data_IF_037784492268
#
_entry.id   IF_037784492268
#
_cell.length_a   1.000
_cell.length_b   1.000
_cell.length_c   1.000
_cell.angle_alpha   90.00
_cell.angle_beta   90.00
_cell.angle_gamma   90.00
#
_symmetry.space_group_name_H-M   'P 1'
#
loop_
_entity.id
_entity.type
_entity.pdbx_description
1 polymer ?
#
# COMPACT_ATOMS: atom_id res chain seq x y z
N UNK A 1 62.59 20.88 29.38
CA UNK A 1 61.79 20.97 28.72
C UNK A 1 62.04 19.73 27.60
N UNK A 2 63.11 19.18 27.81
CA UNK A 2 63.02 17.89 26.58
C UNK A 2 62.60 16.35 27.20
N UNK A 3 62.42 16.50 28.39
CA UNK A 3 61.99 14.96 29.13
C UNK A 3 60.36 15.31 28.83
N UNK A 4 59.79 16.24 28.95
CA UNK A 4 58.31 16.71 28.82
C UNK A 4 57.36 15.98 27.88
N UNK A 5 58.09 16.09 26.71
CA UNK A 5 57.55 15.17 25.38
C UNK A 5 57.55 13.51 25.35
N UNK A 6 58.56 13.35 26.11
CA UNK A 6 59.13 12.29 25.96
C UNK A 6 57.94 10.69 27.03
N UNK A 7 57.23 11.84 28.00
CA UNK A 7 56.16 11.13 28.81
C UNK A 7 55.04 11.18 27.70
N UNK A 8 54.78 11.84 26.92
CA UNK A 8 53.72 11.94 26.04
C UNK A 8 53.35 10.76 24.83
N UNK A 9 54.53 10.09 24.76
CA UNK A 9 54.46 8.75 23.96
C UNK A 9 54.49 7.44 24.60
N UNK A 10 54.48 7.44 26.11
CA UNK A 10 54.41 6.74 26.53
C UNK A 10 52.28 6.43 27.87
N UNK A 11 51.61 7.21 26.99
CA UNK A 11 50.53 6.78 27.16
C UNK A 11 50.21 5.75 25.69
N UNK A 12 49.93 4.34 26.45
CA UNK A 12 49.27 3.75 25.71
C UNK A 12 47.89 4.18 25.21
N UNK A 13 47.53 3.74 23.73
CA UNK A 13 46.02 3.92 23.62
C UNK A 13 45.36 2.68 24.08
N UNK A 14 44.95 3.22 25.46
CA UNK A 14 43.35 2.47 25.71
C UNK A 14 42.41 2.72 25.33
N UNK A 15 42.58 2.28 24.14
CA UNK A 15 41.19 1.98 23.12
C UNK A 15 41.18 0.62 24.15
N UNK A 16 40.13 0.51 25.37
CA UNK A 16 39.63 -0.60 26.21
C UNK A 16 38.22 -0.74 25.04
N UNK A 17 38.43 -1.32 24.51
CA UNK A 17 37.64 -2.05 23.25
C UNK A 17 37.17 -3.32 24.61
N UNK A 18 35.69 -2.55 24.92
CA UNK A 18 34.87 -3.85 25.87
C UNK A 18 35.13 -5.13 25.10
N UNK A 19 35.74 -6.26 25.60
CA UNK A 19 35.48 -7.47 25.20
C UNK A 19 34.33 -8.25 25.19
N UNK A 20 33.97 -9.22 24.20
CA UNK A 20 32.79 -9.51 24.32
C UNK A 20 32.97 -10.23 25.69
N UNK A 21 34.31 -10.75 26.03
CA UNK A 21 33.34 -11.48 27.32
C UNK A 21 33.23 -10.66 28.65
N UNK A 22 34.09 -9.22 28.74
CA UNK A 22 33.46 -8.32 29.13
C UNK A 22 32.09 -8.01 29.15
N UNK A 23 32.19 -7.75 28.37
CA UNK A 23 30.17 -7.40 28.09
C UNK A 23 29.48 -8.28 28.66
N UNK A 24 29.63 -9.51 28.48
CA UNK A 24 28.73 -11.07 29.19
C UNK A 24 28.72 -10.89 29.92
N UNK A 25 29.93 -10.59 31.07
CA UNK A 25 29.59 -10.35 32.42
C UNK A 25 29.22 -9.25 32.95
N UNK A 26 28.74 -8.08 32.21
CA UNK A 26 27.98 -6.92 32.61
C UNK A 26 26.74 -7.61 32.08
N UNK A 27 26.42 -8.03 30.84
CA UNK A 27 24.79 -8.52 30.44
C UNK A 27 24.41 -9.07 31.60
N UNK A 28 25.19 -10.30 32.17
CA UNK A 28 24.81 -11.03 33.01
C UNK A 28 24.53 -10.65 33.99
N UNK A 29 24.86 -9.55 34.48
CA UNK A 29 24.69 -9.19 35.61
C UNK A 29 23.43 -7.71 35.49
N UNK A 30 22.34 -8.30 34.64
CA UNK A 30 21.60 -7.24 34.26
C UNK A 30 21.71 -5.56 33.80
N UNK A 31 22.77 -5.41 33.71
CA UNK A 31 23.49 -4.05 32.58
C UNK A 31 22.75 -4.26 31.42
N UNK A 32 21.95 -3.03 31.10
CA UNK A 32 20.90 -3.10 30.45
C UNK A 32 21.73 -2.80 28.78
N UNK A 33 22.54 -1.86 29.36
CA UNK A 33 23.46 -1.14 27.99
C UNK A 33 24.22 -2.04 27.60
N UNK A 34 24.75 -3.18 28.21
CA UNK A 34 25.71 -3.80 28.29
C UNK A 34 25.04 -5.01 27.34
N UNK A 35 23.94 -5.24 27.85
CA UNK A 35 22.92 -6.60 26.96
C UNK A 35 22.61 -5.93 25.44
N UNK A 36 22.73 -4.55 25.54
CA UNK A 36 22.02 -3.96 24.50
C UNK A 36 23.17 -3.91 22.84
N UNK A 37 24.46 -3.40 23.77
CA UNK A 37 25.46 -3.67 22.89
C UNK A 37 26.19 -4.92 22.44
N UNK A 38 26.42 -5.93 23.39
CA UNK A 38 26.57 -7.46 23.20
C UNK A 38 25.57 -7.33 22.45
N UNK A 39 24.34 -7.64 21.99
CA UNK A 39 23.39 -7.79 21.26
C UNK A 39 23.86 -7.23 19.33
N UNK A 40 24.35 -5.79 19.25
CA UNK A 40 24.43 -5.27 18.36
C UNK A 40 26.06 -5.89 17.64
N UNK A 41 27.03 -6.39 18.51
CA UNK A 41 28.01 -7.59 18.49
C UNK A 41 27.65 -8.38 17.45
N UNK A 42 26.61 -9.29 17.91
CA UNK A 42 26.12 -10.39 17.49
C UNK A 42 25.51 -10.15 16.35
N UNK A 43 25.01 -9.47 16.26
CA UNK A 43 24.17 -9.11 15.25
C UNK A 43 24.71 -8.22 13.93
N UNK A 44 25.90 -7.76 14.10
CA UNK A 44 27.19 -7.92 12.85
C UNK A 44 27.71 -8.73 12.12
N UNK A 45 27.42 -10.39 13.12
CA UNK A 45 28.00 -11.36 12.68
C UNK A 45 27.06 -11.87 11.42
N UNK A 46 27.59 -12.79 10.52
CA UNK A 46 26.58 -13.50 9.49
C UNK A 46 26.10 -15.10 10.30
N UNK A 47 26.52 -15.53 10.93
CA UNK A 47 26.18 -16.76 11.45
C UNK A 47 25.06 -16.53 12.47
N UNK A 48 24.23 -17.82 11.82
CA UNK A 48 22.62 -18.03 12.43
C UNK A 48 22.80 -18.23 14.15
N UNK A 49 23.79 -18.72 14.52
CA UNK A 49 23.95 -19.02 16.15
C UNK A 49 24.36 -17.19 16.77
N UNK A 50 24.75 -16.68 16.07
CA UNK A 50 24.94 -15.19 16.74
C UNK A 50 23.24 -14.22 16.23
N UNK A 51 22.86 -14.68 15.05
CA UNK A 51 21.69 -14.26 15.17
C UNK A 51 20.38 -14.38 16.56
N UNK A 52 20.57 -15.66 16.67
CA UNK A 52 19.90 -16.45 17.72
C UNK A 52 20.19 -15.68 19.17
N UNK A 53 21.95 -15.64 19.33
CA UNK A 53 22.44 -14.67 20.29
C UNK A 53 22.15 -12.77 20.54
N UNK A 54 22.01 -12.84 19.26
CA UNK A 54 22.03 -11.20 19.24
C UNK A 54 19.98 -10.93 19.57
N UNK A 55 19.34 -11.80 18.89
CA UNK A 55 17.88 -11.76 19.32
C UNK A 55 17.67 -12.13 21.03
N UNK A 56 18.20 -13.17 21.66
CA UNK A 56 18.04 -13.02 22.81
C UNK A 56 18.69 -11.53 23.82
N UNK A 57 19.65 -11.30 23.52
CA UNK A 57 20.06 -10.31 24.33
C UNK A 57 19.67 -8.68 23.96
N UNK A 58 19.09 -8.81 22.67
CA UNK A 58 18.03 -7.58 22.30
C UNK A 58 16.25 -7.76 23.25
N UNK A 59 16.39 -9.31 23.54
CA UNK A 59 14.96 -9.21 24.43
C UNK A 59 15.22 -9.14 25.72
N UNK A 60 16.22 -9.21 26.16
CA UNK A 60 16.75 -8.97 27.97
C UNK A 60 16.84 -7.74 28.00
N UNK A 61 17.47 -6.50 27.27
CA UNK A 61 17.14 -5.55 26.95
C UNK A 61 15.94 -4.61 26.73
N UNK A 62 15.12 -5.37 26.30
CA UNK A 62 13.86 -4.81 25.97
C UNK A 62 12.65 -5.07 26.60
N UNK A 63 13.20 -6.07 27.42
CA UNK A 63 12.18 -6.16 28.83
C UNK A 63 12.49 -5.15 29.93
N UNK A 64 13.98 -4.89 29.55
CA UNK A 64 14.27 -3.80 30.56
C UNK A 64 13.69 -2.24 30.23
N UNK A 65 12.66 -2.41 29.36
CA UNK A 65 12.97 -0.71 28.87
C UNK A 65 13.89 -0.17 27.77
N UNK A 66 14.91 -0.71 27.56
CA UNK A 66 15.60 0.00 26.81
C UNK A 66 15.38 0.06 25.26
N UNK A 67 14.64 1.24 24.89
CA UNK A 67 13.97 1.43 23.20
C UNK A 67 14.71 1.43 22.19
N UNK A 68 16.03 1.55 21.77
CA UNK A 68 16.37 0.62 20.76
C UNK A 68 16.48 -0.76 21.02
N UNK A 69 16.75 -1.58 21.99
CA UNK A 69 16.51 -2.98 21.81
C UNK A 69 14.67 -3.27 21.41
N UNK A 70 13.66 -2.36 22.05
CA UNK A 70 12.30 -3.03 21.78
C UNK A 70 12.49 -2.50 20.16
N UNK A 71 12.50 -1.67 19.59
CA UNK A 71 12.83 -1.41 18.29
C UNK A 71 13.58 -2.34 17.79
N UNK A 72 14.94 -2.61 17.39
CA UNK A 72 15.39 -4.00 17.00
C UNK A 72 14.83 -5.06 17.24
N UNK A 73 14.34 -5.61 18.21
CA UNK A 73 13.27 -6.97 18.47
C UNK A 73 11.98 -6.95 18.18
N UNK A 74 11.26 -5.71 17.51
CA UNK A 74 10.05 -5.52 17.16
C UNK A 74 10.49 -5.98 15.59
N UNK A 75 11.65 -5.40 15.22
CA UNK A 75 12.10 -5.57 13.56
C UNK A 75 12.43 -6.92 13.48
N UNK A 76 13.08 -7.64 14.21
CA UNK A 76 14.07 -9.21 14.04
C UNK A 76 12.82 -9.97 14.41
N UNK A 77 11.77 -9.64 15.02
CA UNK A 77 10.20 -10.41 15.02
C UNK A 77 9.75 -10.13 13.82
N UNK A 78 9.43 -9.41 12.80
CA UNK A 78 8.82 -9.05 11.64
C UNK A 78 9.98 -9.68 10.58
N UNK A 79 11.08 -9.47 10.64
CA UNK A 79 11.58 -10.51 9.58
C UNK A 79 12.37 -12.07 9.66
N UNK A 80 11.87 -12.69 11.10
CA UNK A 80 11.99 -14.10 11.36
C UNK A 80 13.53 -14.14 11.02
N UNK A 81 14.23 -13.12 12.17
CA UNK A 81 15.78 -13.08 12.31
C UNK A 81 16.28 -13.46 13.88
N UNK A 82 16.81 -14.69 13.88
CA UNK A 82 16.94 -15.54 15.53
C UNK A 82 15.45 -15.80 15.85
N UNK A 83 14.49 -16.15 15.44
CA UNK A 83 12.92 -16.66 15.68
C UNK A 83 12.40 -16.55 14.09
N UNK A 84 11.14 -17.49 14.50
CA UNK A 84 10.38 -17.76 13.55
C UNK A 84 9.35 -16.22 13.42
N UNK A 85 9.36 -15.91 11.89
CA UNK A 85 8.38 -14.41 12.06
C UNK A 85 7.47 -14.48 12.98
N UNK A 86 6.85 -13.02 13.34
CA UNK A 86 5.94 -12.61 14.23
C UNK A 86 5.76 -11.61 13.84
N UNK A 87 4.96 -11.10 12.94
CA UNK A 87 3.94 -9.82 12.76
C UNK A 87 3.59 -9.51 13.65
N UNK A 88 3.14 -10.45 14.88
CA UNK A 88 1.59 -9.64 15.88
C UNK A 88 2.57 -9.03 17.03
N UNK A 89 4.26 -9.94 17.40
CA UNK A 89 4.98 -9.78 18.05
C UNK A 89 5.69 -8.36 18.11
N UNK A 90 5.92 -8.14 16.87
CA UNK A 90 6.46 -7.13 16.33
C UNK A 90 5.86 -5.81 16.67
N UNK A 91 4.40 -5.62 16.09
CA UNK A 91 3.65 -4.98 16.39
C UNK A 91 3.41 -4.05 17.76
N UNK A 92 3.31 -5.75 18.36
CA UNK A 92 3.04 -5.11 20.20
C UNK A 92 4.53 -4.62 20.47
N UNK A 93 5.76 -4.66 20.16
CA UNK A 93 6.90 -4.20 20.52
C UNK A 93 6.43 -2.63 20.23
N UNK A 94 6.38 -2.26 18.90
CA UNK A 94 6.44 -1.17 17.67
C UNK A 94 4.91 -0.33 18.78
N UNK A 95 4.19 -1.14 19.11
CA UNK A 95 3.10 -0.40 19.77
C UNK A 95 3.30 0.05 21.21
N UNK A 96 4.35 -0.34 21.84
CA UNK A 96 4.75 0.13 23.25
C UNK A 96 5.68 1.48 23.01
N UNK A 97 6.78 1.32 22.27
CA UNK A 97 7.50 2.46 21.64
C UNK A 97 6.79 3.68 21.36
N UNK A 98 5.30 3.28 20.01
CA UNK A 98 4.87 4.46 19.73
C UNK A 98 4.16 5.12 20.43
N UNK A 99 3.40 4.06 21.21
CA UNK A 99 2.57 4.61 23.03
C UNK A 99 3.29 6.24 23.58
N UNK A 100 4.63 5.57 24.02
CA UNK A 100 5.65 6.51 24.24
C UNK A 100 6.38 7.53 23.49
N UNK A 101 5.53 8.19 22.52
CA UNK A 101 5.88 9.08 21.84
C UNK A 101 6.82 8.85 20.68
N UNK A 102 7.50 7.66 20.52
CA UNK A 102 8.46 7.39 19.92
C UNK A 102 8.09 7.56 18.11
N UNK A 103 8.87 8.28 17.45
CA UNK A 103 8.46 8.56 15.85
C UNK A 103 8.50 7.67 14.95
N UNK A 104 9.65 7.03 15.27
CA UNK A 104 10.30 5.95 14.40
C UNK A 104 9.73 5.09 14.93
N UNK A 105 9.12 4.42 15.83
CA UNK A 105 7.74 3.44 15.95
C UNK A 105 6.71 3.51 15.64
N UNK A 106 6.64 4.84 15.12
CA UNK A 106 4.79 5.29 14.87
C UNK A 106 4.77 5.36 13.24
N UNK A 107 5.95 5.99 12.88
CA UNK A 107 6.34 5.46 11.29
C UNK A 107 6.82 4.06 10.62
N UNK A 108 6.92 3.05 11.78
CA UNK A 108 7.79 1.54 11.13
C UNK A 108 6.12 1.02 11.03
N UNK A 109 5.11 0.87 12.38
CA UNK A 109 4.01 0.77 12.29
C UNK A 109 3.28 0.99 11.17
N UNK A 110 3.56 2.25 10.71
CA UNK A 110 2.44 2.94 9.14
C UNK A 110 3.04 2.27 8.23
N UNK A 111 4.35 1.79 8.13
CA UNK A 111 4.88 1.34 6.87
C UNK A 111 4.93 0.19 7.08
N UNK A 112 4.58 -0.41 7.56
CA UNK A 112 4.21 -2.59 7.89
C UNK A 112 2.74 -2.53 7.68
N UNK A 113 1.64 -1.47 8.00
CA UNK A 113 0.83 -1.30 7.33
C UNK A 113 0.27 -1.30 5.73
N UNK A 114 1.10 -0.17 5.23
CA UNK A 114 1.03 0.18 4.24
C UNK A 114 2.04 -0.95 3.18
N UNK A 115 2.88 -1.43 3.88
CA UNK A 115 3.22 -2.72 3.27
C UNK A 115 1.87 -4.12 2.50
N UNK A 116 1.26 -3.93 3.49
CA UNK A 116 -0.10 -5.24 3.57
C UNK A 116 -1.09 -4.32 2.87
N UNK A 117 -1.42 -3.15 2.17
CA UNK A 117 -2.29 -2.26 1.88
C UNK A 117 -3.45 -3.23 0.66
N UNK A 118 -3.04 -4.47 0.65
CA UNK A 118 -4.09 -4.96 0.30
C UNK A 118 -5.54 -5.28 0.99
N UNK A 119 -5.47 -5.38 1.96
CA UNK A 119 -6.21 -5.11 2.69
C UNK A 119 -6.72 -3.29 2.69
N UNK A 120 -8.11 -2.86 2.89
CA UNK A 120 -8.39 -1.07 2.86
C UNK A 120 -8.45 -1.40 4.22
N UNK A 121 -8.38 -2.06 5.71
CA UNK A 121 -8.52 -2.07 6.75
C UNK A 121 -6.91 -1.60 7.17
N UNK A 122 -5.98 -2.01 6.32
CA UNK A 122 -4.27 -2.04 6.65
C UNK A 122 -4.04 -0.14 6.48
N UNK A 123 -4.43 0.20 5.29
CA UNK A 123 -4.42 1.58 4.81
C UNK A 123 -4.98 2.09 5.71
N UNK A 124 -6.29 2.25 6.59
CA UNK A 124 -7.17 3.03 7.38
C UNK A 124 -6.03 3.19 8.72
N UNK A 125 -5.17 1.56 9.12
CA UNK A 125 -3.98 1.86 10.07
C UNK A 125 -2.98 2.55 9.98
N UNK A 126 -2.19 2.37 8.23
CA UNK A 126 -1.54 3.24 8.12
C UNK A 126 -1.20 5.01 8.08
N UNK A 127 -3.02 5.16 7.94
CA UNK A 127 -2.87 6.77 7.47
C UNK A 127 -2.99 6.88 8.86
N UNK A 128 -3.58 6.47 10.40
CA UNK A 128 -3.84 6.95 11.46
C UNK A 128 -2.12 7.15 11.93
N UNK A 129 -1.38 5.83 11.62
CA UNK A 129 0.04 6.31 12.00
C UNK A 129 0.45 7.12 11.76
N UNK A 130 0.59 7.44 9.89
CA UNK A 130 1.20 8.45 10.03
C UNK A 130 1.10 9.94 9.92
N UNK A 131 -0.61 10.10 10.76
CA UNK A 131 -1.35 11.48 10.78
C UNK A 131 -0.79 11.75 12.47
N UNK A 132 -0.73 10.62 13.34
CA UNK A 132 -0.08 10.71 14.79
C UNK A 132 1.54 10.94 14.22
N UNK A 133 2.13 10.62 13.34
CA UNK A 133 3.81 10.81 13.32
C UNK A 133 4.12 12.25 12.66
N UNK A 134 2.70 12.77 11.95
CA UNK A 134 3.27 13.53 10.73
C UNK A 134 3.89 15.49 11.18
N UNK A 135 3.39 15.38 12.66
CA UNK A 135 3.36 16.82 13.07
C UNK A 135 5.33 16.75 13.66
N UNK A 136 6.22 15.78 13.42
CA UNK A 136 7.31 15.11 14.13
C UNK A 136 8.33 14.72 12.85
N UNK A 137 7.95 14.61 11.39
CA UNK A 137 8.65 14.01 10.85
C UNK A 137 8.14 14.41 9.80
N UNK A 138 8.95 14.78 8.58
CA UNK A 138 8.67 14.53 6.90
C UNK A 138 8.32 13.01 6.35
N UNK A 139 9.03 12.10 6.94
CA UNK A 139 8.81 10.81 6.30
C UNK A 139 7.44 10.50 6.29
N UNK A 140 6.95 11.19 7.57
CA UNK A 140 5.62 10.27 8.13
C UNK A 140 4.79 11.55 6.69
N UNK A 141 4.69 12.66 7.21
CA UNK A 141 3.76 13.58 5.89
C UNK A 141 4.12 13.02 4.58
N UNK A 142 5.18 12.86 3.97
CA UNK A 142 5.20 11.92 2.89
C UNK A 142 4.32 10.65 2.95
N UNK A 143 4.53 9.66 3.79
CA UNK A 143 3.69 8.38 3.88
C UNK A 143 2.44 8.55 3.95
N UNK A 144 1.98 9.55 4.34
CA UNK A 144 0.69 9.98 4.91
C UNK A 144 -0.32 10.01 3.43
N UNK A 145 0.50 10.95 2.62
CA UNK A 145 0.17 11.41 1.37
C UNK A 145 -0.24 10.38 0.10
N UNK A 146 0.99 9.37 0.19
CA UNK A 146 0.85 7.87 -0.44
C UNK A 146 -0.69 7.06 0.24
N UNK A 147 -0.73 7.40 1.26
CA UNK A 147 -1.80 5.98 1.68
C UNK A 147 -2.36 7.08 1.67
N UNK A 148 -3.28 8.79 1.24
CA UNK A 148 -4.53 9.22 0.96
C UNK A 148 -4.57 8.78 -1.07
N UNK A 149 -3.37 8.65 -1.07
CA UNK A 149 -3.27 8.64 -2.86
C UNK A 149 -3.85 7.11 -3.18
N UNK A 150 -3.47 6.42 -2.81
CA UNK A 150 -3.61 4.53 -2.80
C UNK A 150 -5.10 4.46 -2.14
N UNK A 151 -5.66 5.15 -1.14
CA UNK A 151 -7.06 4.91 -0.84
C UNK A 151 -8.04 5.87 -2.27
N UNK A 152 -7.39 6.90 -2.92
CA UNK A 152 -8.50 7.83 -3.52
C UNK A 152 -8.34 6.69 -4.85
N UNK A 153 -7.09 5.86 -5.53
CA UNK A 153 -7.29 5.22 -6.21
C UNK A 153 -7.62 4.02 -5.64
N UNK A 154 -8.01 3.28 -5.06
CA UNK A 154 -8.90 2.18 -4.80
C UNK A 154 -10.10 2.28 -5.01
N UNK A 155 -10.71 3.83 -4.44
CA UNK A 155 -11.81 4.72 -4.68
C UNK A 155 -12.45 4.63 -6.12
N UNK A 156 -11.41 5.20 -6.86
CA UNK A 156 -11.25 5.54 -8.20
C UNK A 156 -11.62 4.00 -9.38
N UNK A 157 -11.15 3.18 -8.48
CA UNK A 157 -10.86 1.89 -9.35
C UNK A 157 -11.76 1.39 -9.21
N UNK A 158 -13.01 1.65 -8.01
CA UNK A 158 -14.36 0.89 -7.37
C UNK A 158 -15.49 1.31 -8.25
N UNK A 159 -15.43 2.79 -8.34
CA UNK A 159 -16.41 3.35 -9.24
C UNK A 159 -15.83 2.75 -10.75
N UNK A 160 -15.08 2.84 -11.17
CA UNK A 160 -14.98 2.38 -12.76
C UNK A 160 -15.12 0.83 -12.99
N UNK A 161 -14.64 -0.09 -11.87
CA UNK A 161 -15.68 -1.35 -12.16
C UNK A 161 -17.03 -1.55 -11.89
N UNK A 162 -17.61 -0.74 -11.15
CA UNK A 162 -18.80 -0.43 -11.43
C UNK A 162 -19.67 -0.17 -12.19
N UNK A 163 -18.92 1.02 -13.19
CA UNK A 163 -19.63 1.40 -14.20
C UNK A 163 -19.66 0.46 -15.89
N UNK A 164 -18.66 -0.10 -15.61
CA UNK A 164 -18.40 -1.45 -16.70
C UNK A 164 -18.82 -2.40 -16.34
N UNK A 165 -19.21 -3.05 -15.36
CA UNK A 165 -20.69 -3.83 -14.68
C UNK A 165 -22.07 -3.10 -15.26
N UNK A 166 -22.29 -1.79 -15.32
CA UNK A 166 -23.80 -0.85 -16.07
C UNK A 166 -23.55 -1.89 -17.17
N UNK A 167 -22.53 -0.89 -17.87
CA UNK A 167 -22.19 -1.06 -19.20
C UNK A 167 -22.46 -2.80 -19.90
N UNK A 168 -21.76 -3.96 -19.45
CA UNK A 168 -21.81 -4.77 -19.85
C UNK A 168 -23.73 -5.18 -19.69
N UNK A 169 -24.20 -5.08 -18.46
CA UNK A 169 -25.31 -5.26 -18.16
C UNK A 169 -26.61 -4.50 -19.30
N UNK A 170 -26.34 -3.47 -19.52
CA UNK A 170 -26.69 -2.80 -20.58
C UNK A 170 -26.79 -3.28 -22.25
N UNK A 171 -25.57 -3.77 -22.62
CA UNK A 171 -25.36 -4.47 -24.06
C UNK A 171 -25.84 -5.91 -23.93
N UNK A 172 -26.26 -6.57 -22.90
CA UNK A 172 -26.86 -8.04 -22.61
C UNK A 172 -27.84 -8.09 -23.18
N UNK A 173 -29.32 -6.91 -22.53
CA UNK A 173 -30.26 -6.55 -23.42
C UNK A 173 -30.45 -6.03 -24.66
N UNK A 174 -29.60 -5.43 -25.49
CA UNK A 174 -29.56 -4.93 -26.68
C UNK A 174 -29.18 -6.24 -27.84
N UNK A 175 -28.86 -7.14 -27.18
CA UNK A 175 -27.83 -8.10 -28.22
C UNK A 175 -29.09 -9.26 -29.03
N UNK A 176 -30.18 -9.31 -28.63
CA UNK A 176 -31.24 -10.08 -29.07
C UNK A 176 -31.96 -9.66 -30.17
N UNK A 177 -31.13 -9.72 -31.32
CA UNK A 177 -31.73 -9.19 -32.55
C UNK A 177 -30.95 -9.69 -33.36
N UNK A 178 -31.21 -10.33 -34.71
CA UNK A 178 -30.80 -10.59 -36.17
C UNK A 178 -29.43 -11.43 -36.40
N UNK A 179 -28.88 -12.37 -36.93
CA UNK A 179 -27.96 -12.43 -37.50
C UNK A 179 -28.04 -13.83 -38.53
N UNK A 180 -28.40 -14.12 -39.96
CA UNK A 180 -28.21 -14.93 -40.74
C UNK A 180 -27.95 -14.54 -42.37
N UNK A 181 -27.35 -15.38 -42.98
CA UNK A 181 -26.16 -15.35 -44.09
C UNK A 181 -26.44 -15.60 -45.28
N UNK A 182 -25.02 -15.64 -45.72
CA UNK A 182 -23.98 -16.15 -46.83
C UNK A 182 -24.67 -16.53 -48.00
N UNK A 183 -23.41 -16.81 -48.98
CA UNK A 183 -23.17 -17.67 -50.08
C UNK A 183 -23.41 -17.04 -51.32
N UNK A 184 -22.73 -17.44 -52.59
CA UNK A 184 -20.89 -17.86 -53.02
C UNK A 184 -21.69 -18.83 -54.30
N UNK A 185 -20.05 -19.11 -55.04
CA UNK A 185 -19.80 -20.07 -55.99
C UNK A 185 -19.95 -19.29 -57.24
N UNK A 186 -18.73 -19.05 -58.31
CA UNK A 186 -17.86 -20.41 -58.90
C UNK A 186 -18.45 -20.58 -60.30
N UNK A 187 -17.70 -20.40 -61.09
CA UNK A 187 -16.65 -20.68 -61.96
C UNK A 187 -17.14 -22.03 -62.87
N UNK A 188 -16.61 -21.89 -64.41
CA UNK A 188 -15.95 -22.77 -65.03
C UNK A 188 -15.81 -21.90 -66.59
N UNK A 189 -14.56 -22.83 -67.06
CA UNK A 189 -13.97 -22.47 -68.48
C UNK A 189 -14.90 -23.44 -69.54
N UNK A 190 -14.57 -22.40 -70.84
CA UNK A 190 -14.26 -23.39 -72.17
C UNK A 190 -13.59 -22.73 -73.37
N UNK A 191 -12.44 -23.08 -73.80
CA UNK A 191 -11.82 -22.76 -75.11
C UNK A 191 -12.34 -22.04 -76.03
N UNK A 192 -12.15 -21.76 -77.45
CA UNK A 192 -12.11 -21.22 -78.58
C UNK A 192 -11.17 -20.97 -79.58
N UNK A 193 -11.23 -21.15 -81.30
CA UNK A 193 -10.07 -21.38 -81.98
C UNK A 193 -9.07 -19.79 -82.07
N UNK A 194 -7.90 -20.13 -82.76
CA UNK A 194 -6.61 -19.11 -82.60
C UNK A 194 -6.97 -17.97 -83.77
N UNK A 195 -8.04 -17.37 -84.73
CA UNK A 195 -8.22 -16.44 -84.45
C UNK A 195 -9.36 -15.16 -83.47
N UNK A 196 -10.28 -16.39 -83.20
CA UNK A 196 -11.02 -15.71 -82.27
C UNK A 196 -10.02 -15.41 -81.05
N UNK A 197 -8.96 -15.91 -80.98
CA UNK A 197 -7.70 -15.05 -79.62
C UNK A 197 -7.27 -13.61 -80.07
N UNK A 198 -7.19 -13.00 -81.17
CA UNK A 198 -6.96 -11.91 -81.30
C UNK A 198 -8.03 -10.89 -80.44
N UNK A 199 -9.04 -11.33 -81.14
CA UNK A 199 -10.65 -10.57 -80.77
C UNK A 199 -10.61 -10.60 -79.74
N UNK A 200 -11.07 -11.67 -79.20
CA UNK A 200 -10.99 -12.09 -77.74
C UNK A 200 -9.76 -11.05 -77.04
N UNK A 201 -8.73 -11.03 -77.22
CA UNK A 201 -7.70 -10.73 -76.55
C UNK A 201 -8.20 -8.71 -76.87
N UNK A 202 -8.04 -8.60 -77.79
CA UNK A 202 -8.78 -7.04 -77.56
C UNK A 202 -9.66 -6.84 -77.00
N UNK A 203 -10.88 -6.92 -76.91
CA UNK A 203 -12.34 -7.65 -76.08
C UNK A 203 -11.97 -7.46 -74.85
N UNK A 204 -10.69 -8.52 -74.59
CA UNK A 204 -10.29 -8.92 -72.82
C UNK A 204 -9.77 -7.63 -72.75
N UNK A 205 -8.74 -7.11 -72.93
CA UNK A 205 -7.74 -5.85 -73.04
C UNK A 205 -9.35 -4.41 -72.46
N UNK A 206 -9.60 -4.72 -73.50
CA UNK A 206 -10.83 -3.08 -73.77
C UNK A 206 -11.69 -3.75 -71.94
N UNK A 207 -11.90 -4.71 -71.94
CA UNK A 207 -12.84 -5.22 -71.11
C UNK A 207 -12.28 -5.46 -69.43
N UNK A 208 -10.89 -5.26 -69.67
CA UNK A 208 -10.18 -4.75 -68.78
C UNK A 208 -9.81 -3.54 -68.07
N UNK A 209 -9.39 -3.03 -68.87
CA UNK A 209 -9.45 -1.95 -68.72
C UNK A 209 -10.46 -0.76 -68.15
N UNK A 210 -11.52 -1.16 -68.82
CA UNK A 210 -12.92 -0.50 -68.61
C UNK A 210 -13.22 -1.65 -66.89
N UNK A 211 -12.90 -2.52 -66.59
CA UNK A 211 -12.93 -3.64 -65.48
C UNK A 211 -12.11 -3.10 -63.89
N UNK A 212 -10.65 -2.36 -65.29
CA UNK A 212 -9.67 -1.84 -63.61
C UNK A 212 -10.01 -0.54 -63.77
N UNK A 213 -10.86 0.26 -64.33
CA UNK A 213 -11.39 1.37 -63.81
C UNK A 213 -12.58 1.75 -63.36
N UNK A 214 -13.73 0.36 -63.11
CA UNK A 214 -14.83 0.21 -62.71
C UNK A 214 -14.49 -0.30 -61.13
N UNK A 215 -13.69 -1.18 -61.22
CA UNK A 215 -13.26 -1.52 -59.93
C UNK A 215 -11.69 -0.26 -59.05
N UNK A 216 -11.14 0.04 -59.79
CA UNK A 216 -11.13 1.16 -59.17
C UNK A 216 -11.48 2.41 -58.61
N UNK A 217 -12.83 2.78 -59.45
CA UNK A 217 -14.34 3.51 -58.98
C UNK A 217 -14.87 3.11 -58.00
N UNK A 218 -14.94 1.85 -57.75
CA UNK A 218 -15.56 0.71 -56.83
C UNK A 218 -14.73 0.63 -55.46
N UNK A 219 -13.65 0.37 -55.63
CA UNK A 219 -12.92 0.74 -54.34
C UNK A 219 -12.23 2.07 -54.18
N UNK A 220 -12.58 3.03 -55.04
CA UNK A 220 -12.46 4.75 -54.21
C UNK A 220 -13.68 5.03 -53.86
N UNK A 221 -14.67 4.36 -53.88
CA UNK A 221 -16.49 4.80 -53.52
C UNK A 221 -16.22 3.97 -52.02
N UNK A 222 -15.89 2.70 -51.88
CA UNK A 222 -15.78 1.70 -50.75
C UNK A 222 -14.91 2.47 -49.60
N UNK A 223 -13.69 3.26 -50.22
CA UNK A 223 -12.45 3.45 -49.20
C UNK A 223 -13.32 4.81 -48.63
N UNK A 224 -14.08 5.64 -49.79
CA UNK A 224 -14.60 7.01 -49.20
C UNK A 224 -15.75 6.81 -48.37
N UNK A 225 -16.88 5.38 -48.66
CA UNK A 225 -17.96 5.14 -47.93
C UNK A 225 -17.25 4.60 -46.35
N UNK A 226 -16.49 3.92 -46.12
CA UNK A 226 -15.94 3.38 -45.10
C UNK A 226 -14.72 4.41 -44.16
N UNK A 227 -14.35 5.24 -44.92
CA UNK A 227 -13.95 6.54 -44.07
C UNK A 227 -14.99 7.69 -43.44
N UNK A 228 -15.97 7.58 -44.86
CA UNK A 228 -17.05 8.38 -43.84
C UNK A 228 -17.90 7.61 -42.50
N UNK A 229 -17.61 6.66 -42.86
CA UNK A 229 -18.28 5.84 -41.83
C UNK A 229 -17.82 5.67 -40.45
N UNK A 230 -16.48 5.30 -40.72
CA UNK A 230 -15.12 5.52 -39.60
C UNK A 230 -15.24 7.08 -39.10
N UNK A 231 -15.37 8.19 -39.82
CA UNK A 231 -15.31 9.49 -39.42
C UNK A 231 -16.84 9.89 -38.49
N UNK A 232 -17.84 9.07 -38.83
CA UNK A 232 -19.15 8.67 -38.15
C UNK A 232 -19.23 8.56 -36.83
N UNK A 233 -18.24 7.04 -37.06
CA UNK A 233 -18.15 6.77 -35.58
C UNK A 233 -17.10 7.86 -34.90
N UNK A 234 -16.02 7.91 -35.05
CA UNK A 234 -15.39 8.54 -34.32
C UNK A 234 -15.79 10.42 -33.82
N UNK A 235 -17.01 10.94 -34.11
CA UNK A 235 -17.78 11.88 -34.42
C UNK A 235 -18.59 11.39 -32.57
N UNK A 236 -19.46 10.06 -33.16
CA UNK A 236 -20.21 9.96 -32.21
C UNK A 236 -19.70 9.52 -30.84
N UNK A 237 -18.54 8.29 -30.58
CA UNK A 237 -17.35 9.00 -29.55
C UNK A 237 -17.22 9.68 -29.26
N UNK A 238 -16.33 11.10 -29.75
CA UNK A 238 -15.95 12.04 -29.26
C UNK A 238 -17.30 12.68 -28.29
N UNK A 239 -18.31 13.01 -28.96
CA UNK A 239 -19.67 13.47 -28.02
C UNK A 239 -19.53 13.17 -26.87
N UNK A 240 -19.29 11.16 -26.95
CA UNK A 240 -20.19 10.30 -25.27
C UNK A 240 -18.90 10.59 -24.76
N UNK A 241 -17.66 10.58 -25.14
CA UNK A 241 -16.48 10.93 -23.94
C UNK A 241 -16.34 12.33 -23.46
N UNK A 242 -17.20 13.45 -24.15
CA UNK A 242 -16.64 14.83 -23.99
C UNK A 242 -18.27 15.15 -22.78
N UNK A 243 -19.85 13.99 -23.16
CA UNK A 243 -20.24 13.83 -21.91
C UNK A 243 -20.39 13.31 -20.72
N UNK A 244 -19.09 12.28 -21.14
CA UNK A 244 -18.29 11.12 -20.11
C UNK A 244 -17.36 12.32 -19.12
N UNK A 245 -16.49 12.97 -19.77
CA UNK A 245 -15.74 13.93 -19.18
C UNK A 245 -16.22 15.33 -18.67
N UNK A 246 -17.68 16.07 -18.64
CA UNK A 246 -18.92 16.69 -18.07
C UNK A 246 -19.44 16.04 -16.65
N UNK A 247 -19.74 14.85 -17.19
CA UNK A 247 -20.06 14.47 -15.65
C UNK A 247 -18.96 14.13 -14.60
N UNK A 248 -17.80 13.31 -15.02
CA UNK A 248 -16.40 13.43 -14.20
C UNK A 248 -16.00 14.86 -13.58
N UNK A 249 -16.00 15.92 -14.54
CA UNK A 249 -15.87 17.49 -13.92
C UNK A 249 -17.03 17.76 -12.92
N UNK A 250 -18.25 17.39 -12.84
CA UNK A 250 -19.40 17.58 -12.18
C UNK A 250 -18.83 16.79 -10.69
N UNK A 251 -18.77 15.51 -11.08
CA UNK A 251 -18.57 14.77 -9.86
C UNK A 251 -17.24 14.88 -8.98
N UNK A 252 -16.30 15.50 -9.80
CA UNK A 252 -14.92 15.74 -9.30
C UNK A 252 -15.14 17.50 -8.63
N UNK A 253 -16.24 18.27 -8.93
CA UNK A 253 -16.19 19.68 -8.16
C UNK A 253 -17.00 19.61 -7.24
N UNK A 254 -17.80 18.53 -6.73
CA UNK A 254 -18.86 17.33 -5.43
C UNK A 254 -17.54 17.23 -5.17
N UNK A 255 -16.74 16.45 -4.71
CA UNK A 255 -15.72 16.04 -4.14
C UNK A 255 -14.95 16.87 -3.97
N UNK A 256 -14.50 17.62 -4.83
CA UNK A 256 -13.48 18.98 -4.11
C UNK A 256 -14.29 19.87 -3.11
N UNK A 257 -15.64 20.14 -2.96
CA UNK A 257 -16.28 20.56 -2.56
C UNK A 257 -16.52 19.98 -0.85
N UNK A 258 -16.81 18.69 -1.15
CA UNK A 258 -16.93 18.15 0.09
C UNK A 258 -15.51 17.96 0.51
N UNK A 259 -14.33 17.38 -0.14
CA UNK A 259 -12.88 17.68 0.37
C UNK A 259 -12.39 18.98 1.06
N UNK A 260 -12.81 20.34 1.09
CA UNK A 260 -13.07 21.69 1.14
C UNK A 260 -14.02 21.99 3.01
N UNK A 261 -14.97 21.31 2.68
CA UNK A 261 -15.95 21.12 3.88
C UNK A 261 -14.72 20.54 5.07
N UNK A 262 -13.98 19.18 4.35
CA UNK A 262 -13.35 18.69 5.18
C UNK A 262 -11.96 18.60 5.79
N UNK A 263 -11.18 19.67 4.83
CA UNK A 263 -9.72 20.04 4.74
C UNK A 263 -9.66 21.61 5.47
N UNK A 264 -10.38 21.78 6.75
CA UNK A 264 -9.64 22.59 7.39
C UNK A 264 -8.59 21.53 7.99
N UNK A 265 -6.99 21.82 7.61
CA UNK A 265 -5.76 21.43 8.48
C UNK A 265 -5.89 21.73 9.67
N UNK A 266 -7.14 21.56 10.68
CA UNK A 266 -7.28 21.18 12.02
C UNK A 266 -6.23 20.58 12.74
N UNK A 267 -4.84 20.61 13.51
CA UNK A 267 -4.15 20.20 13.69
C UNK A 267 -5.20 19.50 14.91
N UNK A 268 -5.11 18.24 14.64
CA UNK A 268 -6.27 17.19 15.09
C UNK A 268 -6.52 17.72 17.26
N UNK A 269 -7.87 18.13 17.20
CA UNK A 269 -7.61 18.98 18.31
C UNK A 269 -7.22 17.41 19.59
N UNK A 270 -6.49 18.07 20.97
CA UNK A 270 -5.97 17.15 21.40
C UNK A 270 -6.99 15.80 22.21
N UNK A 271 -7.65 16.00 22.58
CA UNK A 271 -8.93 14.99 22.46
C UNK A 271 -9.25 14.21 21.48
N UNK A 272 -8.97 14.53 20.11
CA UNK A 272 -9.11 13.92 18.76
C UNK A 272 -7.77 12.74 18.62
N UNK A 273 -7.00 13.42 19.15
CA UNK A 273 -5.17 12.90 18.70
C UNK A 273 -5.56 11.66 19.67
N UNK A 274 -6.21 11.37 21.22
CA UNK A 274 -6.39 10.32 22.35
C UNK A 274 -7.65 9.70 21.71
N UNK A 275 -8.24 9.88 21.32
CA UNK A 275 -9.39 9.26 21.01
C UNK A 275 -8.41 8.72 19.83
N UNK A 276 -8.20 9.03 18.56
CA UNK A 276 -7.10 8.24 17.17
C UNK A 276 -6.30 7.00 18.27
N UNK A 277 -5.28 7.65 18.98
CA UNK A 277 -4.32 6.91 19.33
C UNK A 277 -4.83 5.84 20.43
N UNK A 278 -5.98 5.59 20.87
CA UNK A 278 -7.00 5.01 21.29
C UNK A 278 -7.33 3.53 20.67
N UNK A 279 -8.56 4.21 19.89
CA UNK A 279 -8.66 3.13 18.52
C UNK A 279 -7.24 2.64 17.68
N UNK A 280 -6.25 3.00 17.53
CA UNK A 280 -4.68 2.93 16.56
C UNK A 280 -4.41 1.30 17.76
N UNK A 281 -4.49 1.29 19.24
CA UNK A 281 -4.22 0.71 20.27
C UNK A 281 -4.76 -0.63 20.07
N UNK A 282 -6.35 -0.48 19.73
CA UNK A 282 -7.05 -1.70 19.71
C UNK A 282 -7.37 -2.54 18.14
N UNK A 283 -6.68 -1.14 17.12
CA UNK A 283 -6.55 -2.00 15.78
C UNK A 283 -8.19 -1.08 15.09
N UNK A 284 -8.05 -0.56 15.73
CA UNK A 284 -10.00 0.26 15.47
C UNK A 284 -9.93 1.88 14.57
N UNK A 285 -10.78 1.94 13.46
CA UNK A 285 -10.92 3.15 13.00
C UNK A 285 -11.81 4.05 13.73
N UNK A 286 -11.48 5.28 13.78
CA UNK A 286 -12.37 6.02 14.73
C UNK A 286 -13.48 6.11 14.09
N UNK A 287 -14.02 6.23 12.90
CA UNK A 287 -15.28 6.14 12.53
C UNK A 287 -15.82 4.95 12.37
N UNK A 288 -15.39 3.96 12.79
CA UNK A 288 -16.45 2.62 12.71
C UNK A 288 -15.63 1.96 14.44
N UNK A 289 -16.27 2.28 15.31
CA UNK A 289 -15.74 2.17 16.64
C UNK A 289 -16.43 0.68 16.41
N UNK A 290 -16.09 -0.69 16.83
CA UNK A 290 -17.36 -1.96 17.06
C UNK A 290 -18.13 -1.53 18.04
N UNK A 291 -19.01 -2.72 18.23
CA UNK A 291 -20.05 -2.68 19.89
C UNK A 291 -19.71 -2.97 20.65
N UNK A 292 -19.91 -2.48 21.76
CA UNK A 292 -19.50 -3.07 22.99
C UNK A 292 -18.38 -4.42 23.82
N UNK A 293 -19.35 -5.48 22.95
CA UNK A 293 -19.18 -6.84 23.09
C UNK A 293 -17.55 -6.80 22.26
N UNK A 294 -17.28 -6.52 21.14
CA UNK A 294 -16.64 -6.28 20.39
C UNK A 294 -15.08 -6.07 21.24
N UNK A 295 -15.34 -4.71 21.73
CA UNK A 295 -14.81 -4.24 22.38
C UNK A 295 -13.63 -4.44 23.48
N UNK A 296 -15.17 -5.87 24.28
CA UNK A 296 -14.59 -6.27 25.45
C UNK A 296 -13.53 -7.45 25.46
N UNK A 297 -14.17 -8.03 24.47
CA UNK A 297 -12.99 -9.28 23.55
C UNK A 297 -11.70 -9.03 22.88
N UNK A 298 -12.06 -7.99 22.02
CA UNK A 298 -10.10 -7.11 22.01
C UNK A 298 -9.63 -6.90 23.24
N UNK A 299 -10.12 -6.04 24.42
CA UNK A 299 -9.67 -5.55 25.47
C UNK A 299 -9.25 -6.64 25.85
N UNK A 300 -10.14 -8.05 26.25
CA UNK A 300 -9.08 -9.49 27.17
C UNK A 300 -7.84 -9.90 26.23
N UNK A 301 -8.20 -9.86 24.50
CA UNK A 301 -6.58 -10.26 24.09
C UNK A 301 -5.77 -9.34 24.51
N UNK A 302 -5.83 -7.99 24.32
CA UNK A 302 -4.46 -7.42 24.58
C UNK A 302 -4.07 -6.83 26.23
N UNK A 303 -5.27 -7.34 27.32
CA UNK A 303 -4.64 -7.55 28.52
C UNK A 303 -3.96 -8.89 28.77
N UNK A 304 -4.11 -9.94 28.38
CA UNK A 304 -2.97 -10.91 28.31
C UNK A 304 -1.91 -10.35 27.43
N UNK A 305 -1.24 -9.26 26.38
CA UNK A 305 -0.37 -9.11 25.75
C UNK A 305 0.60 -7.94 26.98
N UNK A 306 -0.03 -6.80 27.54
CA UNK A 306 0.20 -5.96 28.39
C UNK A 306 0.11 -6.47 29.82
N UNK A 307 -0.12 -7.33 30.08
CA UNK A 307 0.13 -7.78 31.88
C UNK A 307 1.24 -8.04 32.19
N UNK A 308 1.48 -7.32 33.37
CA UNK A 308 2.87 -7.38 34.34
C UNK A 308 3.70 -8.75 34.16
N UNK A 309 2.31 -10.09 34.92
CA UNK A 309 3.09 -11.23 34.58
C UNK A 309 3.78 -11.98 33.11
N UNK A 310 3.45 -11.43 32.18
CA UNK A 310 3.83 -11.69 30.71
C UNK A 310 4.98 -11.10 30.24
N UNK A 311 4.88 -10.04 29.62
CA UNK A 311 5.62 -8.88 29.12
C UNK A 311 5.56 -7.58 29.35
N UNK A 312 4.64 -7.06 29.64
CA UNK A 312 4.12 -5.70 29.88
C UNK A 312 4.51 -5.25 31.19
N UNK A 313 3.86 -4.29 31.67
CA UNK A 313 4.24 -3.02 32.49
C UNK A 313 3.03 -2.92 33.41
N UNK A 314 2.71 -2.37 34.69
CA UNK A 314 1.89 -1.78 35.26
C UNK A 314 1.04 -0.24 34.51
N UNK A 315 2.48 0.24 34.10
CA UNK A 315 2.08 1.46 33.16
C UNK A 315 0.95 0.84 32.09
N UNK A 316 1.60 0.06 31.16
CA UNK A 316 1.27 -0.56 29.92
C UNK A 316 -0.59 -0.88 30.45
N UNK A 317 -0.46 -1.87 30.92
CA UNK A 317 -2.24 -1.88 32.07
C UNK A 317 -2.95 -0.63 31.91
N UNK A 318 -2.48 0.39 32.50
CA UNK A 318 -2.59 1.37 32.94
C UNK A 318 -3.33 2.52 31.75
N UNK A 319 -2.12 2.58 30.49
CA UNK A 319 -2.51 2.96 29.11
C UNK A 319 -3.97 2.09 28.53
N UNK A 320 -3.22 0.99 28.60
CA UNK A 320 -4.81 -0.16 27.89
C UNK A 320 -6.37 0.33 28.31
N UNK A 321 -6.33 0.32 29.61
CA UNK A 321 -7.52 0.61 30.88
C UNK A 321 -7.84 2.00 30.40
N UNK A 322 -6.79 3.31 30.08
CA UNK A 322 -7.09 4.32 29.70
C UNK A 322 -8.21 4.36 28.59
N UNK A 323 -7.08 3.71 27.27
CA UNK A 323 -7.65 3.64 25.79
C UNK A 323 -9.00 3.50 25.84
N UNK A 324 -9.59 1.84 26.80
CA UNK A 324 -11.06 1.60 26.84
C UNK A 324 -11.55 2.31 26.72
N UNK A 325 -11.53 3.13 28.67
CA UNK A 325 -12.64 3.94 29.42
C UNK A 325 -12.83 5.28 27.62
N UNK A 326 -11.80 5.55 26.84
CA UNK A 326 -12.13 6.57 25.99
C UNK A 326 -12.60 6.11 24.89
N UNK A 327 -12.71 4.90 24.52
CA UNK A 327 -13.36 4.23 23.43
C UNK A 327 -15.21 4.10 23.39
N UNK A 328 -15.38 3.59 24.99
CA UNK A 328 -16.17 3.26 25.51
C UNK A 328 -17.07 4.94 26.13
N UNK A 329 -16.76 5.74 25.97
CA UNK A 329 -17.19 6.87 26.22
C UNK A 329 -17.75 7.74 25.10
N UNK A 330 -16.50 6.76 23.57
CA UNK A 330 -17.24 7.81 22.43
C UNK A 330 -18.28 6.57 22.16
N UNK A 331 -18.82 5.26 22.79
CA UNK A 331 -19.56 4.48 22.08
C UNK A 331 -21.39 4.80 22.87
N UNK A 332 -21.25 5.41 24.11
CA UNK A 332 -21.95 6.02 25.17
C UNK A 332 -22.74 6.82 24.44
N UNK A 333 -22.22 7.93 23.44
CA UNK A 333 -22.40 9.41 22.70
C UNK A 333 -22.96 9.04 21.51
N UNK A 334 -23.00 7.69 20.77
CA UNK A 334 -23.61 7.07 19.26
C UNK A 334 -25.18 6.87 19.86
#
# INVERSE_FOLDING_TARGET
>A
MKWLLALLFLLPNLAFGTTIPDLTALAEKDDVSAQFELAQLYHQSPSEEDLNQAFYWYQQAANQNHPEAQFKLATLYIKGIGTEPDIGKGLFWLTKLALLGNTDAQIAIAQLYEKHSESPENLDMAEIWYSIAQPNSDIAEAGYGRVLEAKFNQRKAQQVSSLDQLDIAFESEQSTEGKKPDNSHQSSNQAMPSYLFIVVIIIAIAGLSVFLKRRKRGKRIHDTTKKTQLEATIQAQSVTIKQQKRHLETLFRQVKKLQQSNNHTRKPAPDDQKLALACAMFGFKVAQVPDQKQIKVRYKQLSKLYHPDLSGSDEEMKRLNNALKIILAKVKQK
#
